data_IF_151343796603
#
_entry.id   IF_151343796603
#
_cell.length_a   1.000
_cell.length_b   1.000
_cell.length_c   1.000
_cell.angle_alpha   90.00
_cell.angle_beta   90.00
_cell.angle_gamma   90.00
#
_symmetry.space_group_name_H-M   'P 1'
#
loop_
_entity.id
_entity.type
_entity.pdbx_description
1 polymer ?
#
# COMPACT_ATOMS: atom_id res chain seq x y z
N UNK A 1 12.53 2.62 -58.02
CA UNK A 1 13.32 2.77 -57.09
C UNK A 1 13.07 1.55 -55.43
N UNK A 2 12.86 0.44 -55.62
CA UNK A 2 14.42 -0.09 -54.77
C UNK A 2 14.11 0.53 -52.99
N UNK A 3 12.45 -0.61 -52.38
CA UNK A 3 12.92 -1.35 -51.82
C UNK A 3 13.05 -1.12 -50.18
N UNK A 4 12.22 -1.93 -49.19
CA UNK A 4 11.87 -2.85 -48.30
C UNK A 4 13.14 -2.53 -47.06
N UNK A 5 12.27 -2.67 -45.63
CA UNK A 5 12.70 -3.22 -44.71
C UNK A 5 13.74 -3.05 -43.97
N UNK A 6 14.19 -2.94 -42.56
CA UNK A 6 13.74 -3.76 -41.87
C UNK A 6 13.67 -4.06 -40.14
N UNK A 7 13.11 -4.89 -39.36
CA UNK A 7 13.50 -4.90 -37.95
C UNK A 7 14.58 -5.18 -37.42
N UNK A 8 15.03 -4.76 -36.27
CA UNK A 8 15.90 -5.21 -35.00
C UNK A 8 17.09 -5.58 -35.60
N UNK A 9 18.20 -4.92 -35.52
CA UNK A 9 19.56 -5.28 -34.96
C UNK A 9 20.18 -4.24 -34.72
N UNK A 10 20.59 -3.53 -32.95
CA UNK A 10 21.55 -3.17 -32.76
C UNK A 10 21.63 -3.60 -31.10
N UNK A 11 21.53 -4.71 -30.53
CA UNK A 11 21.97 -5.19 -29.10
C UNK A 11 22.93 -4.72 -29.26
N UNK A 12 24.58 -3.92 -29.29
CA UNK A 12 25.85 -4.36 -29.12
C UNK A 12 26.06 -2.91 -28.75
N UNK A 13 26.49 -3.33 -27.44
CA UNK A 13 27.55 -3.04 -26.52
C UNK A 13 28.33 -1.72 -26.82
N UNK A 14 27.93 -0.27 -26.16
CA UNK A 14 28.81 0.60 -25.56
C UNK A 14 28.51 0.42 -24.17
N UNK A 15 28.94 -0.30 -23.55
CA UNK A 15 29.24 0.06 -22.00
C UNK A 15 30.85 0.35 -22.26
N UNK A 16 31.36 1.77 -22.05
CA UNK A 16 32.17 2.55 -21.75
C UNK A 16 32.20 4.05 -21.90
N UNK A 17 32.32 5.11 -21.19
CA UNK A 17 32.44 6.17 -20.79
C UNK A 17 30.84 6.74 -20.73
N UNK A 18 30.61 6.74 -19.24
CA UNK A 18 29.92 7.68 -18.42
C UNK A 18 30.24 9.12 -18.83
N UNK A 19 30.31 10.21 -18.87
CA UNK A 19 29.92 11.21 -18.69
C UNK A 19 28.68 11.14 -17.94
N UNK A 20 28.55 11.78 -16.83
CA UNK A 20 27.50 12.59 -15.35
C UNK A 20 26.15 13.31 -15.82
N UNK A 21 25.79 12.96 -16.91
CA UNK A 21 24.94 13.82 -17.69
C UNK A 21 23.42 13.10 -17.97
N UNK A 22 23.29 11.56 -17.31
CA UNK A 22 22.26 10.66 -17.62
C UNK A 22 21.00 11.41 -17.10
N UNK A 23 20.31 12.23 -18.28
CA UNK A 23 19.23 12.62 -18.34
C UNK A 23 18.30 11.34 -17.51
N UNK A 24 17.70 12.95 -16.19
CA UNK A 24 16.81 12.46 -15.15
C UNK A 24 15.60 13.34 -15.87
N UNK A 25 14.90 12.49 -17.14
CA UNK A 25 13.40 12.73 -17.65
C UNK A 25 12.17 12.39 -16.32
N UNK A 26 12.38 12.81 -15.25
CA UNK A 26 11.16 12.98 -14.68
C UNK A 26 10.26 12.97 -15.61
N UNK A 27 9.24 12.06 -15.92
CA UNK A 27 7.82 11.98 -16.13
C UNK A 27 6.88 13.25 -15.34
N UNK A 28 6.13 13.97 -16.29
CA UNK A 28 5.64 15.02 -14.97
C UNK A 28 4.24 14.25 -15.09
N UNK A 29 4.41 13.36 -13.97
CA UNK A 29 2.88 12.96 -13.55
C UNK A 29 2.29 14.42 -12.60
N UNK A 30 1.65 14.72 -13.24
CA UNK A 30 0.30 15.65 -12.78
C UNK A 30 -0.28 16.02 -11.62
N UNK A 31 0.64 17.67 -11.13
CA UNK A 31 0.16 17.99 -9.78
C UNK A 31 -1.32 18.27 -9.61
N UNK A 32 -2.23 17.19 -9.81
CA UNK A 32 -3.25 17.41 -9.54
C UNK A 32 -3.91 15.93 -8.55
N UNK A 33 -4.79 16.37 -7.56
CA UNK A 33 -4.65 15.51 -6.07
C UNK A 33 -3.74 15.79 -4.93
N UNK A 34 -2.96 16.28 -4.74
CA UNK A 34 -2.25 16.38 -3.59
C UNK A 34 -3.53 17.00 -2.51
N UNK A 35 -4.07 17.40 -2.43
CA UNK A 35 -5.69 17.55 -1.35
C UNK A 35 -6.16 15.84 -0.57
N UNK A 36 -6.21 14.91 -1.39
CA UNK A 36 -6.82 13.71 -1.09
C UNK A 36 -6.04 12.87 -0.46
N UNK A 37 -4.75 12.76 -1.19
CA UNK A 37 -3.66 11.72 -0.60
C UNK A 37 -3.21 12.31 0.91
N UNK A 38 -3.12 13.80 1.15
CA UNK A 38 -2.26 14.02 2.36
C UNK A 38 -3.68 13.60 3.34
N UNK A 39 -4.44 13.47 3.16
CA UNK A 39 -6.03 12.84 4.26
C UNK A 39 -5.95 11.36 4.49
N UNK A 40 -5.69 10.70 3.74
CA UNK A 40 -4.85 9.10 4.24
C UNK A 40 -3.67 8.85 4.18
N UNK A 41 -2.50 9.73 4.23
CA UNK A 41 -1.45 9.34 4.92
C UNK A 41 -1.11 10.03 6.55
N UNK A 42 -1.88 10.63 7.26
CA UNK A 42 -2.14 11.05 8.28
C UNK A 42 -2.98 10.88 9.63
N UNK A 43 -3.87 9.12 8.99
CA UNK A 43 -4.23 8.33 10.05
C UNK A 43 -3.35 7.89 11.06
N UNK A 44 -2.25 8.44 12.22
CA UNK A 44 -2.02 8.22 13.33
C UNK A 44 -2.98 8.21 14.37
N UNK A 45 -3.97 7.34 14.05
CA UNK A 45 -4.69 6.99 14.98
C UNK A 45 -4.35 5.97 16.23
N UNK A 46 -4.53 6.65 17.50
CA UNK A 46 -4.25 6.33 18.77
C UNK A 46 -5.14 5.37 19.05
N UNK A 47 -5.34 4.44 18.08
CA UNK A 47 -6.19 2.93 18.56
C UNK A 47 -6.24 2.29 19.44
N UNK A 48 -7.30 2.36 20.74
CA UNK A 48 -6.48 1.49 21.60
C UNK A 48 -6.53 -0.64 21.31
N UNK A 49 -5.59 -1.12 22.29
CA UNK A 49 -5.53 -2.36 21.72
C UNK A 49 -6.88 -3.06 21.31
N UNK A 50 -6.60 -3.54 20.41
CA UNK A 50 -8.34 -4.09 19.54
C UNK A 50 -7.76 -6.06 18.90
N UNK A 51 -8.64 -6.40 18.57
CA UNK A 51 -8.30 -7.62 17.85
C UNK A 51 -8.23 -7.66 16.01
N UNK A 52 -7.43 -8.16 15.29
CA UNK A 52 -8.31 -8.75 13.89
C UNK A 52 -8.51 -10.13 13.87
N UNK A 53 -9.90 -9.99 12.92
CA UNK A 53 -10.64 -11.35 12.74
C UNK A 53 -10.25 -11.49 11.32
N UNK A 54 -9.71 -12.61 11.01
CA UNK A 54 -9.28 -13.28 9.54
C UNK A 54 -10.68 -13.81 9.01
N UNK A 55 -10.59 -13.87 7.87
CA UNK A 55 -11.79 -14.38 7.05
C UNK A 55 -11.89 -16.42 6.92
N UNK A 56 -10.36 -16.90 7.51
CA UNK A 56 -10.46 -17.89 7.57
C UNK A 56 -10.90 -18.00 9.28
N UNK A 57 -11.21 -17.53 10.02
CA UNK A 57 -12.08 -17.10 11.11
C UNK A 57 -10.68 -17.34 12.59
N UNK A 58 -9.71 -17.12 11.85
CA UNK A 58 -8.51 -17.01 13.06
C UNK A 58 -8.37 -15.56 13.91
N UNK A 59 -7.86 -15.14 14.58
CA UNK A 59 -8.36 -14.14 15.69
C UNK A 59 -6.99 -13.88 16.30
N UNK A 60 -6.42 -12.35 15.89
CA UNK A 60 -5.15 -11.76 16.06
C UNK A 60 -5.53 -11.21 17.07
N UNK A 61 -5.30 -11.73 18.71
CA UNK A 61 -5.50 -10.24 19.71
C UNK A 61 -4.37 -9.52 20.25
N UNK A 62 -4.88 -8.82 20.83
CA UNK A 62 -3.97 -7.41 21.84
C UNK A 62 -2.73 -6.85 20.36
N UNK A 63 -4.02 -6.28 19.32
CA UNK A 63 -2.96 -5.52 18.46
C UNK A 63 -3.29 -4.44 18.23
N UNK A 64 -2.39 -3.19 18.05
CA UNK A 64 -2.53 -1.94 17.84
C UNK A 64 -2.24 -1.67 16.42
N UNK A 65 -3.46 -1.20 15.57
CA UNK A 65 -3.30 -1.01 14.45
C UNK A 65 -2.10 0.26 14.26
N UNK A 66 -1.45 0.46 12.99
CA UNK A 66 -0.77 1.59 12.65
C UNK A 66 -1.01 2.06 11.76
N UNK A 67 -1.17 1.60 10.76
CA UNK A 67 -1.58 2.47 9.46
C UNK A 67 -2.64 1.07 8.80
N UNK A 68 -3.25 2.14 7.60
CA UNK A 68 -3.96 1.05 6.69
C UNK A 68 -3.91 1.97 5.74
N UNK A 69 -3.14 1.15 4.36
CA UNK A 69 -3.39 1.14 3.32
C UNK A 69 -4.37 0.52 1.76
N UNK A 70 -4.11 1.22 0.44
CA UNK A 70 -5.08 0.27 -0.31
C UNK A 70 -5.10 -1.45 -0.13
N UNK A 71 -4.50 -2.00 0.44
CA UNK A 71 -4.32 -3.14 0.13
C UNK A 71 -3.93 -4.17 1.31
N UNK A 72 -3.28 -3.45 2.11
CA UNK A 72 -2.55 -3.99 3.54
C UNK A 72 -2.84 -3.31 4.69
N UNK A 73 -2.50 -3.82 5.93
CA UNK A 73 -2.26 -2.98 6.85
C UNK A 73 -1.17 -2.83 7.25
N UNK A 74 -0.59 -2.00 8.58
CA UNK A 74 0.51 -2.45 9.30
C UNK A 74 -0.05 -2.66 10.53
N UNK A 75 0.25 -2.98 11.33
CA UNK A 75 -0.03 -3.29 13.02
C UNK A 75 1.08 -4.08 13.79
N UNK A 76 1.08 -3.65 14.86
CA UNK A 76 1.89 -3.62 16.01
C UNK A 76 1.31 -4.47 16.97
N UNK A 77 2.22 -6.01 17.25
CA UNK A 77 1.94 -7.11 17.76
C UNK A 77 3.04 -7.18 18.79
N UNK A 78 2.77 -7.78 20.78
CA UNK A 78 4.42 -7.91 20.74
C UNK A 78 5.18 -7.23 20.99
N UNK A 79 5.35 -6.15 20.81
CA UNK A 79 6.21 -5.09 20.33
C UNK A 79 6.63 -4.86 18.96
N UNK A 80 6.28 -6.08 18.05
CA UNK A 80 7.00 -6.18 16.57
C UNK A 80 5.77 -5.44 15.59
N UNK A 81 6.35 -5.00 14.50
CA UNK A 81 5.34 -4.89 13.67
C UNK A 81 5.27 -5.43 12.58
N UNK A 82 4.19 -5.97 12.04
CA UNK A 82 3.83 -6.86 10.74
C UNK A 82 2.52 -5.83 10.04
N UNK A 83 2.99 -6.50 8.94
CA UNK A 83 1.76 -6.23 7.25
C UNK A 83 1.13 -7.54 7.58
N UNK A 84 -0.33 -6.82 6.96
CA UNK A 84 -1.25 -8.04 6.63
C UNK A 84 -2.02 -7.85 5.52
N UNK A 85 -2.62 -8.42 4.02
CA UNK A 85 -3.26 -7.80 3.17
C UNK A 85 -4.90 -7.78 3.82
N UNK A 86 -5.24 -6.37 3.31
CA UNK A 86 -6.49 -6.36 3.68
C UNK A 86 -7.73 -7.85 3.04
N UNK A 87 -7.20 -8.56 2.44
CA UNK A 87 -8.01 -9.22 1.50
C UNK A 87 -7.97 -10.38 3.05
N UNK A 88 -7.40 -10.92 3.44
CA UNK A 88 -7.35 -12.06 4.65
C UNK A 88 -7.80 -11.51 6.34
N UNK A 89 -8.63 -10.22 5.72
CA UNK A 89 -9.26 -9.45 7.06
C UNK A 89 -11.00 -9.72 6.87
N UNK A 90 -11.47 -10.36 7.94
CA UNK A 90 -12.29 -10.42 8.20
C UNK A 90 -13.29 -8.52 8.58
N UNK A 91 -12.44 -8.54 9.92
CA UNK A 91 -13.03 -7.39 10.75
C UNK A 91 -12.14 -7.20 11.32
N UNK A 92 -11.90 -5.53 11.88
CA UNK A 92 -10.85 -5.37 13.14
C UNK A 92 -11.91 -4.65 13.91
N UNK A 93 -11.88 -5.32 15.48
CA UNK A 93 -12.34 -4.66 16.58
C UNK A 93 -11.55 -3.89 17.19
N UNK A 94 -11.59 -2.32 17.76
CA UNK A 94 -10.68 -1.70 18.23
C UNK A 94 -11.46 -1.62 19.63
N UNK A 95 -11.14 -1.45 20.85
CA UNK A 95 -11.46 -0.93 22.07
C UNK A 95 -12.41 -2.02 22.75
N UNK A 96 -11.71 -1.58 24.03
CA UNK A 96 -12.45 -3.06 24.99
C UNK A 96 -14.44 -2.68 24.87
N UNK A 97 -15.05 -3.69 24.00
CA UNK A 97 -15.99 -3.83 23.52
C UNK A 97 -16.69 -3.60 22.31
N UNK A 98 -15.69 -3.69 21.42
CA UNK A 98 -15.68 -3.36 20.14
C UNK A 98 -16.28 -1.68 20.16
N UNK A 99 -15.66 -0.98 20.08
CA UNK A 99 -16.13 0.43 20.54
C UNK A 99 -15.90 1.28 19.09
N UNK A 100 -14.84 0.53 18.23
CA UNK A 100 -15.05 0.58 16.88
C UNK A 100 -14.57 -0.73 15.75
N UNK A 101 -15.73 -0.78 15.09
CA UNK A 101 -15.23 -2.12 13.89
C UNK A 101 -15.01 -1.59 12.55
N UNK A 102 -13.82 -1.84 12.24
CA UNK A 102 -13.13 -1.35 10.77
C UNK A 102 -14.09 -2.84 10.13
N UNK A 103 -14.31 -2.36 8.63
CA UNK A 103 -14.38 -3.26 7.58
C UNK A 103 -14.20 -2.86 6.72
N UNK A 104 -13.78 -3.44 5.70
CA UNK A 104 -13.69 -3.08 4.03
C UNK A 104 -14.55 -3.68 3.19
N UNK A 105 -14.75 -3.07 2.25
CA UNK A 105 -15.89 -3.25 1.17
C UNK A 105 -14.83 -4.24 0.03
N UNK A 106 -15.80 -4.54 -0.87
CA UNK A 106 -15.43 -5.45 -2.26
C UNK A 106 -14.39 -4.17 -2.59
N UNK A 107 -13.96 -2.69 -3.04
CA UNK A 107 -13.12 -2.69 -3.02
C UNK A 107 -12.15 -1.70 -2.21
N UNK A 108 -11.95 -2.38 -1.28
CA UNK A 108 -10.81 -2.39 -0.37
C UNK A 108 -11.25 -1.32 0.46
N UNK A 109 -12.16 -0.51 0.46
CA UNK A 109 -12.49 0.53 0.84
C UNK A 109 -12.92 0.47 2.85
N UNK A 110 -12.42 1.54 3.34
CA UNK A 110 -12.59 1.46 5.12
C UNK A 110 -13.61 1.85 5.20
N UNK A 111 -14.62 0.82 6.17
CA UNK A 111 -15.93 1.71 6.61
C UNK A 111 -15.62 1.39 8.05
N UNK A 112 -16.02 1.89 8.75
CA UNK A 112 -16.24 1.98 10.19
C UNK A 112 -17.75 2.50 10.76
N UNK A 113 -17.84 1.29 11.98
CA UNK A 113 -19.01 0.99 12.93
C UNK A 113 -18.71 1.87 14.39
#
# INVERSE_FOLDING_TARGET
MKKTATIAALYVLIACCFPADYFAQESPLSKQDTSLISAIHAFHSRFGTGKIILKDRSIIKKVIVHEIYPYWIIYKKDGSLHDLLIEEIDKIEIGKNKQRVIVFDENNKTIIY
#
